data_IF_872214855540
#
_entry.id   IF_872214855540
#
_cell.length_a   1.000
_cell.length_b   1.000
_cell.length_c   1.000
_cell.angle_alpha   90.00
_cell.angle_beta   90.00
_cell.angle_gamma   90.00
#
_symmetry.space_group_name_H-M   'P 1'
#
loop_
_entity.id
_entity.type
_entity.pdbx_description
1 polymer ?
#
# COMPACT_ATOMS: atom_id res chain seq x y z
N UNK A 1 -8.83 -10.30 3.05
CA UNK A 1 -7.80 -8.97 3.51
C UNK A 1 -8.85 -8.13 3.42
N UNK A 2 -8.83 -6.86 4.24
CA UNK A 2 -9.03 -5.62 4.59
C UNK A 2 -7.92 -4.99 4.35
N UNK A 3 -8.91 -3.14 3.66
CA UNK A 3 -8.24 -2.40 3.43
C UNK A 3 -7.38 -1.63 4.43
N UNK A 4 -7.69 -1.76 5.67
CA UNK A 4 -6.86 -1.68 7.07
C UNK A 4 -5.20 -2.74 6.96
N UNK A 5 -5.66 -3.65 6.45
CA UNK A 5 -3.82 -4.46 6.89
C UNK A 5 -2.85 -3.79 5.72
N UNK A 6 -3.41 -2.85 4.44
CA UNK A 6 -2.38 -2.49 3.83
C UNK A 6 -2.00 -1.36 4.57
N UNK A 7 -3.22 -0.74 5.12
CA UNK A 7 -2.76 0.86 5.54
C UNK A 7 -1.88 0.87 6.93
N UNK A 8 -1.96 -0.50 7.80
CA UNK A 8 -1.56 -0.77 8.82
C UNK A 8 0.06 -1.22 8.33
N UNK A 9 0.31 -1.97 7.10
CA UNK A 9 1.59 -2.11 6.87
C UNK A 9 2.29 -0.93 6.37
N UNK A 10 1.44 -0.06 5.44
CA UNK A 10 2.32 1.18 5.29
C UNK A 10 2.32 1.95 6.45
N UNK A 11 1.86 2.11 7.22
CA UNK A 11 1.70 2.75 8.79
C UNK A 11 3.28 2.01 9.40
N UNK A 12 3.12 1.04 9.49
CA UNK A 12 4.59 0.37 9.99
C UNK A 12 6.17 1.08 9.29
N UNK A 13 5.80 2.01 7.94
CA UNK A 13 6.49 2.14 7.49
C UNK A 13 6.50 3.41 6.62
N UNK A 14 6.10 4.38 7.53
CA UNK A 14 5.53 5.45 6.83
C UNK A 14 6.96 6.40 6.63
N UNK A 15 8.29 6.32 6.39
CA UNK A 15 9.49 6.93 5.95
C UNK A 15 9.80 5.76 4.90
N UNK A 16 9.21 4.88 4.43
CA UNK A 16 9.92 4.04 3.65
C UNK A 16 9.11 3.31 2.65
N UNK A 17 9.28 3.32 1.00
CA UNK A 17 8.76 3.10 0.46
C UNK A 17 8.53 1.51 0.25
N UNK A 18 7.54 0.94 0.25
CA UNK A 18 7.04 -0.75 0.44
C UNK A 18 7.39 -0.74 -1.25
N UNK A 19 7.76 -2.07 -1.81
CA UNK A 19 7.79 -2.38 -3.42
C UNK A 19 6.45 -3.18 -3.11
N UNK A 20 5.25 -3.21 -4.37
CA UNK A 20 4.52 -4.24 -4.60
C UNK A 20 4.94 -5.22 -4.26
N UNK A 21 5.69 -6.05 -4.57
CA UNK A 21 6.31 -7.35 -4.27
C UNK A 21 6.34 -7.50 -2.58
N UNK A 22 6.64 -6.57 -2.14
CA UNK A 22 7.09 -6.86 -0.36
C UNK A 22 5.83 -6.82 0.32
N UNK A 23 4.77 -6.05 -0.26
CA UNK A 23 3.70 -6.18 0.36
C UNK A 23 2.30 -6.76 -0.21
N UNK A 24 3.10 -7.58 -1.44
CA UNK A 24 2.19 -9.32 -1.84
C UNK A 24 2.44 -10.09 -0.98
N UNK A 25 4.00 -9.86 -0.72
CA UNK A 25 4.33 -11.26 0.02
C UNK A 25 4.09 -11.39 1.42
N UNK A 26 4.36 -10.20 2.19
CA UNK A 26 3.32 -9.88 3.53
C UNK A 26 2.23 -10.51 3.63
N UNK A 27 1.31 -9.86 3.07
CA UNK A 27 -0.29 -9.93 2.62
C UNK A 27 -0.37 -11.09 1.97
N UNK A 28 0.39 -12.00 1.81
CA UNK A 28 0.28 -13.17 0.78
C UNK A 28 -1.12 -13.04 -0.34
N UNK A 29 -0.35 -12.22 -0.90
CA UNK A 29 -1.87 -11.33 -1.91
C UNK A 29 -0.87 -11.57 -3.32
N UNK A 30 -1.68 -11.08 -4.69
CA UNK A 30 -1.38 -10.55 -5.39
C UNK A 30 -0.93 -9.35 -5.76
N UNK A 31 -0.24 -8.84 -6.43
CA UNK A 31 0.31 -7.18 -6.55
C UNK A 31 -0.73 -6.80 -7.25
N UNK A 32 -1.51 -7.32 -8.31
CA UNK A 32 -2.81 -6.57 -8.65
C UNK A 32 -4.23 -6.37 -7.65
N UNK A 33 -4.00 -7.05 -6.65
CA UNK A 33 -5.07 -7.23 -5.64
C UNK A 33 -4.63 -5.82 -4.13
N UNK A 34 -3.28 -5.71 -4.49
CA UNK A 34 -2.40 -4.59 -3.46
C UNK A 34 -2.86 -3.73 -4.14
N UNK A 35 -2.71 -3.46 -5.45
CA UNK A 35 -2.74 -1.81 -6.81
C UNK A 35 -4.67 -1.23 -6.43
N UNK A 36 -5.63 -2.59 -7.12
CA UNK A 36 -7.59 -2.53 -6.22
C UNK A 36 -7.43 -1.81 -5.06
N UNK A 37 -6.74 -2.58 -4.04
CA UNK A 37 -6.92 -2.03 -2.81
C UNK A 37 -6.24 -0.50 -2.40
N UNK A 38 -5.22 -0.05 -2.64
CA UNK A 38 -3.95 0.99 -2.69
C UNK A 38 -5.25 1.93 -3.36
N UNK A 39 -5.75 1.90 -4.88
CA UNK A 39 -6.78 2.72 -5.61
C UNK A 39 -8.14 3.16 -5.05
N UNK A 40 -8.92 1.89 -4.25
CA UNK A 40 -9.81 1.90 -2.89
C UNK A 40 -9.39 2.73 -2.01
N UNK A 41 -8.00 3.04 -1.06
CA UNK A 41 -7.79 3.61 -0.43
C UNK A 41 -7.46 5.20 -0.55
N UNK A 42 -7.14 4.91 -2.01
CA UNK A 42 -7.04 6.67 -2.56
C UNK A 42 -8.41 7.09 -2.66
N UNK A 43 -9.77 6.30 -3.39
CA UNK A 43 -10.56 7.04 -3.92
C UNK A 43 -11.65 7.21 -2.16
N UNK A 44 -11.32 6.45 -1.25
CA UNK A 44 -11.62 6.57 -0.08
C UNK A 44 -11.03 8.38 0.94
N UNK A 45 -9.99 8.19 0.07
CA UNK A 45 -9.60 9.93 0.72
C UNK A 45 -8.21 10.25 1.16
N UNK A 46 -7.02 8.68 1.31
CA UNK A 46 -6.09 8.31 1.94
C UNK A 46 -5.06 8.48 0.24
N UNK A 47 -3.89 9.40 1.17
CA UNK A 47 -3.16 9.98 0.22
C UNK A 47 -2.14 9.17 0.07
N UNK A 48 -1.68 8.02 -1.17
CA UNK A 48 -0.88 7.38 -1.19
C UNK A 48 -0.04 7.54 -2.37
N UNK A 49 1.62 7.84 -1.96
CA UNK A 49 2.21 7.90 -3.19
C UNK A 49 2.77 6.28 -3.82
N UNK A 50 2.76 6.36 -5.25
CA UNK A 50 3.10 5.13 -5.87
C UNK A 50 4.39 5.43 -6.68
N UNK A 51 5.72 5.20 -5.96
CA UNK A 51 7.00 5.05 -7.31
C UNK A 51 7.15 3.88 -8.28
N UNK A 52 6.69 4.10 -9.54
CA UNK A 52 7.46 2.88 -10.21
C UNK A 52 8.77 1.87 -9.88
N UNK A 53 10.01 2.77 -9.05
CA UNK A 53 11.20 2.19 -8.60
C UNK A 53 10.91 1.57 -7.19
N UNK A 54 10.55 2.69 -6.34
CA UNK A 54 10.23 2.32 -5.07
C UNK A 54 9.48 1.96 -3.68
N UNK A 55 8.02 1.88 -4.43
CA UNK A 55 7.23 0.97 -4.35
C UNK A 55 5.99 2.16 -3.85
N UNK A 56 5.48 1.64 -2.58
CA UNK A 56 3.94 2.74 -2.31
C UNK A 56 4.33 3.10 -0.82
N UNK A 57 3.82 4.40 -0.65
CA UNK A 57 4.31 4.82 0.74
C UNK A 57 2.83 5.83 0.91
N UNK A 58 2.28 5.62 2.62
CA UNK A 58 1.11 6.44 2.80
C UNK A 58 1.84 8.02 3.29
N UNK A 59 1.37 9.16 2.27
CA UNK A 59 1.42 10.15 3.31
C UNK A 59 0.61 10.81 3.55
N UNK A 60 -0.57 10.93 3.93
CA UNK A 60 -1.73 11.17 4.33
C UNK A 60 -2.86 10.13 4.67
N UNK A 61 -3.22 9.89 5.99
CA UNK A 61 -4.31 8.81 6.59
C UNK A 61 -5.17 9.82 7.53
#
# INVERSE_FOLDING_TARGET
MTDDEILQLLRESPSSFLSGEEISHRLKVSRTAVWKRINHLRNSGYEIEASTRSGYRLIRS
#
